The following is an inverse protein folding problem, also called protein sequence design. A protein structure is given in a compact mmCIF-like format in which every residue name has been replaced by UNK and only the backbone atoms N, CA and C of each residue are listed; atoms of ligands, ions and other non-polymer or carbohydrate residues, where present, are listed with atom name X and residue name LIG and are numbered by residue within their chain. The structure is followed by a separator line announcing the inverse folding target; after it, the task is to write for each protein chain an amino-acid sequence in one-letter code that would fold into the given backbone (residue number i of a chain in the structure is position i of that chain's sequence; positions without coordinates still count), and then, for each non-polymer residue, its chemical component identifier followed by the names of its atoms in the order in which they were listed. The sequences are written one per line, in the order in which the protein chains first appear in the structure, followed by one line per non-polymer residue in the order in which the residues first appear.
data_IF_203728730964
#
_entry.id   IF_203728730964
#
_cell.length_a   1.000
_cell.length_b   1.000
_cell.length_c   1.000
_cell.angle_alpha   90.00
_cell.angle_beta   90.00
_cell.angle_gamma   90.00
#
_symmetry.space_group_name_H-M   'P 1'
#
loop_
_entity.id
_entity.type
_entity.pdbx_description
1 polymer ?
#
# COMPACT_ATOMS: atom_id res chain seq x y z
N UNK A 1 -38.95 -7.21 16.27
CA UNK A 1 -38.14 -7.87 15.55
C UNK A 1 -36.81 -7.87 17.02
N UNK A 2 -36.10 -8.15 17.43
CA UNK A 2 -34.41 -7.73 17.94
C UNK A 2 -33.96 -8.46 16.70
N UNK A 3 -32.83 -6.81 16.84
CA UNK A 3 -31.98 -6.34 15.82
C UNK A 3 -30.83 -7.76 16.63
N UNK A 4 -30.26 -8.55 15.44
CA UNK A 4 -29.26 -9.78 15.91
C UNK A 4 -27.97 -8.69 16.20
N UNK A 5 -27.22 -9.48 16.84
CA UNK A 5 -25.75 -8.07 17.62
C UNK A 5 -25.23 -8.37 16.65
N UNK A 6 -25.29 -9.25 15.50
CA UNK A 6 -24.59 -9.65 14.35
C UNK A 6 -24.79 -8.58 12.96
N UNK A 7 -26.07 -8.33 13.28
CA UNK A 7 -26.49 -7.12 12.03
C UNK A 7 -25.53 -5.33 12.61
N UNK A 8 -26.24 -5.45 14.33
CA UNK A 8 -25.50 -4.46 14.80
C UNK A 8 -24.00 -3.79 14.57
N UNK A 9 -23.24 -4.96 14.48
CA UNK A 9 -21.70 -5.17 14.23
C UNK A 9 -21.56 -4.54 13.10
N UNK A 10 -21.80 -5.50 12.17
CA UNK A 10 -21.64 -4.91 10.76
C UNK A 10 -22.40 -3.40 10.01
N UNK A 11 -22.99 -2.90 10.85
CA UNK A 11 -23.09 -1.51 10.63
C UNK A 11 -21.84 -0.52 11.64
N UNK A 12 -21.25 -1.04 12.28
CA UNK A 12 -20.31 -0.36 13.23
C UNK A 12 -18.59 -0.30 12.77
N UNK A 13 -18.66 -1.28 12.06
CA UNK A 13 -16.83 -1.75 10.87
C UNK A 13 -17.25 -1.84 9.80
N UNK A 14 -15.94 -0.94 9.23
CA UNK A 14 -16.14 -1.25 7.37
C UNK A 14 -15.67 -2.11 6.71
N UNK A 15 -14.63 -2.95 8.23
CA UNK A 15 -14.07 -4.33 6.98
C UNK A 15 -14.26 -5.64 8.10
N UNK A 16 -14.46 -6.20 7.83
CA UNK A 16 -14.08 -7.25 8.27
C UNK A 16 -13.10 -8.67 7.89
N UNK A 17 -12.16 -9.25 8.97
CA UNK A 17 -11.09 -10.24 8.44
C UNK A 17 -11.65 -11.32 8.88
N UNK A 18 -11.14 -12.27 8.52
CA UNK A 18 -11.77 -13.51 8.70
C UNK A 18 -10.45 -14.76 9.28
N UNK A 19 -10.44 -14.68 10.05
CA UNK A 19 -8.77 -15.93 10.48
C UNK A 19 -9.03 -17.58 10.23
N UNK A 20 -7.62 -17.48 10.32
CA UNK A 20 -7.95 -19.33 9.40
C UNK A 20 -7.98 -19.52 10.94
N UNK A 21 -9.02 -20.86 10.95
CA UNK A 21 -9.08 -21.82 11.72
C UNK A 21 -7.65 -22.58 12.07
N UNK A 22 -6.95 -23.29 13.22
CA UNK A 22 -6.23 -24.14 13.42
C UNK A 22 -4.65 -23.44 13.35
N UNK A 23 -4.69 -22.04 13.27
CA UNK A 23 -2.95 -21.60 13.45
C UNK A 23 -3.34 -20.04 14.30
N UNK A 24 -2.49 -19.31 14.31
CA UNK A 24 -2.28 -18.02 14.57
C UNK A 24 -2.12 -17.11 13.68
N UNK A 25 -3.39 -16.00 13.59
CA UNK A 25 -3.29 -14.90 12.77
C UNK A 25 -2.00 -13.95 12.62
N UNK A 26 -1.64 -13.58 11.49
CA UNK A 26 -0.22 -13.42 11.13
C UNK A 26 -0.67 -11.76 10.72
N UNK A 27 -0.14 -11.04 10.76
CA UNK A 27 0.37 -9.32 10.37
C UNK A 27 1.48 -9.30 10.23
N UNK A 28 1.60 -8.88 8.85
CA UNK A 28 2.86 -8.46 8.04
C UNK A 28 2.69 -7.19 8.02
N UNK A 29 3.92 -6.33 8.35
CA UNK A 29 3.85 -4.64 8.46
C UNK A 29 5.33 -4.55 7.52
N UNK A 30 5.50 -4.28 6.70
CA UNK A 30 5.94 -3.21 5.47
C UNK A 30 6.12 -1.90 6.03
N UNK A 31 6.89 -1.37 6.20
CA UNK A 31 7.84 0.20 6.21
C UNK A 31 8.18 0.39 5.05
N UNK A 32 8.87 1.91 4.80
CA UNK A 32 9.72 2.76 3.96
C UNK A 32 9.72 1.85 2.50
N UNK A 33 8.96 1.36 1.93
CA UNK A 33 8.57 0.75 0.88
C UNK A 33 9.85 1.53 -0.64
N UNK A 34 9.09 2.66 -0.15
CA UNK A 34 9.69 4.13 -0.92
C UNK A 34 10.10 3.92 -2.40
N UNK A 35 8.67 3.12 -3.14
CA UNK A 35 9.03 3.12 -4.41
C UNK A 35 9.07 4.35 -5.37
N UNK A 36 9.74 4.21 -6.47
CA UNK A 36 10.80 5.47 -6.66
C UNK A 36 10.03 5.48 -8.30
N UNK A 37 9.59 6.39 -8.47
CA UNK A 37 9.41 7.17 -10.27
C UNK A 37 10.48 7.42 -10.96
N UNK A 38 10.77 6.42 -11.76
CA UNK A 38 11.67 6.75 -12.86
C UNK A 38 11.78 8.25 -13.40
N UNK A 39 10.44 9.05 -13.41
CA UNK A 39 10.32 10.08 -14.34
C UNK A 39 10.33 11.41 -12.75
N UNK A 40 11.03 10.99 -12.23
CA UNK A 40 11.10 11.93 -10.88
C UNK A 40 12.42 12.75 -11.42
N UNK A 41 12.13 14.05 -11.18
CA UNK A 41 13.40 15.48 -11.82
C UNK A 41 13.69 16.35 -10.88
N UNK A 42 13.22 16.31 -9.36
CA UNK A 42 13.77 16.88 -8.17
C UNK A 42 14.82 16.56 -8.18
N UNK A 43 15.11 15.77 -7.95
CA UNK A 43 16.85 14.54 -7.95
C UNK A 43 17.54 13.85 -8.99
N UNK A 44 17.51 14.25 -10.01
CA UNK A 44 18.02 13.50 -10.64
C UNK A 44 18.96 12.74 -10.23
N UNK A 45 20.26 12.74 -9.53
CA UNK A 45 21.20 12.24 -9.05
C UNK A 45 21.07 11.15 -8.29
N UNK A 46 19.72 11.31 -7.95
CA UNK A 46 19.26 9.81 -6.63
C UNK A 46 19.25 8.77 -7.38
N UNK A 47 18.73 9.10 -8.69
CA UNK A 47 18.68 7.92 -9.55
C UNK A 47 19.76 7.65 -10.64
N UNK A 48 20.37 8.49 -11.04
CA UNK A 48 21.28 8.13 -11.71
C UNK A 48 22.98 8.04 -10.94
N UNK A 49 22.95 8.11 -9.71
CA UNK A 49 23.71 7.18 -9.07
C UNK A 49 23.36 5.97 -8.60
N UNK A 50 22.37 5.29 -8.57
CA UNK A 50 22.05 4.18 -8.66
C UNK A 50 22.10 3.43 -10.11
N UNK A 51 23.34 2.63 -9.90
CA UNK A 51 23.59 2.13 -11.50
C UNK A 51 22.90 1.95 -12.50
N UNK A 52 23.09 2.31 -13.90
CA UNK A 52 22.34 2.18 -14.29
C UNK A 52 21.41 1.60 -14.42
N UNK A 53 20.15 1.29 -14.27
CA UNK A 53 19.06 0.30 -14.14
C UNK A 53 18.38 0.91 -15.22
N UNK A 54 17.56 0.04 -16.24
CA UNK A 54 15.98 0.06 -16.43
C UNK A 54 14.62 0.40 -15.68
N UNK A 55 13.94 1.22 -16.14
CA UNK A 55 12.97 1.74 -15.35
C UNK A 55 11.72 0.10 -15.02
N UNK A 56 11.68 -1.27 -15.35
CA UNK A 56 11.78 -1.85 -14.77
C UNK A 56 12.77 -2.48 -13.69
N UNK A 57 13.65 -2.53 -13.91
CA UNK A 57 14.73 -2.68 -13.00
C UNK A 57 14.15 -2.34 -11.66
N UNK A 58 13.89 -0.87 -11.60
CA UNK A 58 13.79 0.10 -10.56
C UNK A 58 12.32 -0.43 -9.97
N UNK A 59 11.79 -1.48 -10.27
CA UNK A 59 10.59 -2.15 -9.48
C UNK A 59 10.46 -3.24 -9.46
N UNK A 60 11.58 -4.16 -10.18
CA UNK A 60 11.74 -5.62 -10.39
C UNK A 60 12.28 -5.95 -8.45
N UNK A 61 13.70 -4.90 -8.46
CA UNK A 61 14.05 -5.31 -6.93
C UNK A 61 13.30 -5.25 -5.97
N UNK A 62 12.32 -4.14 -5.94
CA UNK A 62 11.43 -3.93 -4.77
C UNK A 62 10.16 -4.96 -4.45
N UNK A 63 9.90 -5.49 -5.83
CA UNK A 63 8.92 -5.80 -5.85
C UNK A 63 9.15 -7.66 -5.32
N UNK A 64 10.20 -7.74 -5.93
CA UNK A 64 10.93 -9.21 -5.60
C UNK A 64 10.78 -9.38 -4.03
N UNK A 65 11.26 -8.24 -3.21
CA UNK A 65 11.69 -8.61 -1.80
C UNK A 65 10.26 -8.23 -0.80
N UNK A 66 9.17 -7.74 -1.44
CA UNK A 66 7.80 -7.60 -0.97
C UNK A 66 7.64 -9.22 -1.66
N UNK A 67 7.57 -9.52 -2.26
CA UNK A 67 7.18 -10.92 -2.83
C UNK A 67 7.74 -11.79 -1.82
N UNK A 68 8.88 -12.08 -1.44
CA UNK A 68 10.00 -13.32 -0.90
C UNK A 68 9.51 -12.97 0.24
N UNK A 69 9.06 -12.14 1.08
CA UNK A 69 8.70 -11.53 2.67
C UNK A 69 7.37 -12.03 2.79
N UNK A 70 6.43 -11.95 2.08
CA UNK A 70 4.89 -12.56 2.27
C UNK A 70 4.58 -14.13 1.95
N UNK A 71 5.97 -14.92 0.97
CA UNK A 71 5.61 -16.46 0.94
C UNK A 71 6.40 -16.99 2.05
N UNK A 72 7.15 -15.94 2.77
CA UNK A 72 7.70 -16.73 3.86
C UNK A 72 6.97 -15.80 5.06
N UNK A 73 6.57 -15.18 4.81
CA UNK A 73 5.35 -14.75 6.23
C UNK A 73 3.72 -15.45 6.31
N UNK A 74 3.68 -15.79 5.04
CA UNK A 74 2.38 -16.13 4.68
C UNK A 74 1.16 -15.45 5.81
N UNK A 75 1.22 -13.81 5.50
CA UNK A 75 0.73 -13.34 6.43
C UNK A 75 -1.24 -13.28 5.72
N UNK A 76 -2.64 -13.37 7.07
CA UNK A 76 -3.38 -13.23 7.06
C UNK A 76 -3.79 -11.56 6.45
N UNK A 77 -2.74 -10.73 6.90
CA UNK A 77 -2.82 -9.42 7.03
C UNK A 77 -1.90 -8.47 6.40
N UNK A 78 -1.95 -7.68 5.37
CA UNK A 78 -0.47 -6.91 5.31
C UNK A 78 -0.78 -5.49 5.77
N UNK A 79 0.03 -4.43 6.48
CA UNK A 79 -0.10 -3.59 7.38
C UNK A 79 1.28 -2.73 6.33
N UNK A 80 1.03 -1.26 5.80
CA UNK A 80 1.98 -0.14 5.13
C UNK A 80 1.57 0.66 5.42
N UNK A 81 3.28 0.70 6.57
CA UNK A 81 3.08 2.00 7.63
C UNK A 81 3.84 2.43 7.05
N UNK A 82 3.80 3.29 6.08
CA UNK A 82 3.94 4.65 5.85
C UNK A 82 5.22 4.67 4.61
N UNK A 83 5.26 6.03 4.19
CA UNK A 83 6.64 5.89 3.11
C UNK A 83 6.47 5.20 1.69
N UNK A 84 5.17 4.75 1.49
CA UNK A 84 4.69 3.84 0.54
C UNK A 84 6.18 4.06 -0.66
N UNK A 85 5.94 5.70 -1.12
CA UNK A 85 6.10 6.11 -2.19
C UNK A 85 7.65 7.36 -1.59
N UNK A 86 8.31 6.87 -2.99
CA UNK A 86 9.06 8.46 -2.45
C UNK A 86 8.50 9.53 -3.36
N UNK A 87 7.79 10.75 -2.53
CA UNK A 87 7.09 11.35 -2.62
C UNK A 87 7.58 12.08 -3.81
N UNK A 88 8.75 12.54 -4.23
CA UNK A 88 9.63 13.61 -4.31
C UNK A 88 9.02 13.83 -6.31
N UNK A 89 8.11 14.03 -6.68
CA UNK A 89 7.92 14.31 -8.04
C UNK A 89 7.59 12.93 -8.69
N UNK A 90 6.55 12.36 -8.49
CA UNK A 90 5.63 11.33 -8.85
C UNK A 90 4.78 12.25 -9.83
N UNK A 91 5.04 12.68 -11.01
CA UNK A 91 4.03 13.67 -11.51
C UNK A 91 2.97 12.91 -12.89
N UNK A 92 2.98 11.55 -12.51
CA UNK A 92 1.78 10.55 -13.24
C UNK A 92 1.52 9.97 -11.93
N UNK A 93 1.75 10.21 -11.04
CA UNK A 93 1.22 8.40 -10.19
C UNK A 93 1.53 7.17 -10.26
N UNK A 94 2.03 7.10 -11.41
CA UNK A 94 2.56 5.69 -11.75
C UNK A 94 3.01 4.91 -11.31
N UNK A 95 3.84 4.67 -10.37
CA UNK A 95 4.82 3.97 -9.17
C UNK A 95 3.98 3.73 -8.12
N UNK A 96 3.18 4.60 -7.68
CA UNK A 96 1.58 4.12 -6.69
C UNK A 96 0.59 2.95 -7.13
N UNK A 97 0.34 3.66 -8.49
CA UNK A 97 -0.84 2.08 -9.24
C UNK A 97 0.39 1.11 -9.24
N UNK A 98 1.14 1.20 -9.78
CA UNK A 98 1.99 -0.27 -9.92
C UNK A 98 1.90 -0.80 -8.33
N UNK A 99 2.18 -0.11 -6.93
CA UNK A 99 2.12 -0.94 -6.13
C UNK A 99 1.10 -1.07 -5.40
N UNK A 100 -0.11 -0.53 -5.64
CA UNK A 100 -1.87 -0.85 -5.42
C UNK A 100 -1.88 -2.20 -6.03
N UNK A 101 -1.35 -2.26 -7.74
CA UNK A 101 -1.96 -3.17 -8.59
C UNK A 101 -1.21 -4.75 -7.79
N UNK A 102 -0.10 -4.38 -7.44
CA UNK A 102 1.38 -5.35 -6.82
C UNK A 102 0.58 -5.87 -5.74
N UNK A 103 0.25 -5.46 -4.91
CA UNK A 103 -0.11 -5.53 -3.48
C UNK A 103 -1.64 -6.74 -4.12
N UNK A 104 -2.23 -5.67 -4.12
CA UNK A 104 -3.81 -6.55 -5.09
C UNK A 104 -3.30 -8.07 -5.43
N UNK A 105 -2.56 -8.63 -6.06
CA UNK A 105 -1.89 -9.27 -6.78
C UNK A 105 -2.19 -10.48 -5.47
N UNK A 106 -1.64 -10.35 -4.82
CA UNK A 106 -1.53 -10.99 -3.73
C UNK A 106 -2.67 -11.59 -3.39
N UNK A 107 -3.99 -10.91 -3.15
CA UNK A 107 -5.20 -11.37 -2.99
C UNK A 107 -5.50 -11.65 -1.26
N UNK A 108 -4.76 -11.00 -0.42
CA UNK A 108 -4.47 -10.73 0.64
C UNK A 108 -4.68 -9.25 1.30
N UNK A 109 -5.72 -9.32 2.15
CA UNK A 109 -5.81 -7.95 3.05
C UNK A 109 -4.73 -7.10 2.97
N UNK A 110 -4.73 -5.86 2.96
CA UNK A 110 -4.10 -5.61 3.12
C UNK A 110 -4.60 -3.88 3.51
N UNK A 111 -4.20 -2.74 4.43
CA UNK A 111 -3.81 -1.37 4.98
C UNK A 111 -2.49 -0.82 5.28
N UNK A 112 -2.94 0.39 4.13
CA UNK A 112 -2.13 1.81 3.93
C UNK A 112 -1.99 2.55 4.96
N UNK A 113 -1.19 3.49 5.10
CA UNK A 113 -1.12 4.52 6.24
C UNK A 113 -0.14 5.51 5.42
N UNK A 114 -0.33 6.63 5.38
CA UNK A 114 0.75 7.39 5.34
C UNK A 114 1.86 7.74 5.86
N UNK A 115 3.34 8.18 5.20
CA UNK A 115 4.34 8.37 6.22
C UNK A 115 4.47 9.47 5.82
N UNK A 116 6.07 10.56 5.51
CA UNK A 116 5.95 12.07 5.66
C UNK A 116 6.50 12.56 3.73
N UNK A 117 6.96 11.30 3.21
CA UNK A 117 7.29 10.76 1.65
C UNK A 117 5.88 11.24 1.03
N UNK A 118 4.60 9.91 1.46
CA UNK A 118 3.76 10.45 0.76
C UNK A 118 3.04 11.24 0.38
N UNK A 119 3.10 12.42 1.32
CA UNK A 119 2.58 14.02 0.89
C UNK A 119 2.99 14.83 -0.10
N UNK A 120 4.35 14.22 -0.49
CA UNK A 120 5.52 14.78 -1.60
C UNK A 120 4.83 14.79 -2.69
N UNK A 121 4.12 13.83 -3.10
CA UNK A 121 3.61 13.40 -4.72
C UNK A 121 3.00 14.78 -4.94
N UNK A 122 3.34 14.93 -6.28
CA UNK A 122 2.59 15.96 -7.22
C UNK A 122 1.04 15.67 -7.09
N UNK A 123 0.34 14.42 -7.01
CA UNK A 123 -1.06 13.93 -7.06
C UNK A 123 -1.73 14.21 -6.19
N UNK A 124 -1.25 13.97 -4.81
CA UNK A 124 -1.80 14.57 -3.35
C UNK A 124 -2.53 14.02 -2.67
N UNK A 125 -2.52 13.72 -1.49
CA UNK A 125 -3.37 12.63 -0.75
C UNK A 125 -4.80 12.33 -0.88
N UNK A 126 -5.22 13.34 -1.62
CA UNK A 126 -6.50 12.86 -1.81
C UNK A 126 -7.07 11.90 -3.03
N UNK A 127 -5.68 12.39 -4.17
CA UNK A 127 -5.86 11.64 -5.03
C UNK A 127 -5.44 10.14 -5.07
N UNK A 128 -4.66 10.12 -3.86
CA UNK A 128 -3.86 8.73 -3.61
C UNK A 128 -5.07 7.87 -3.08
N UNK A 129 -5.88 8.48 -1.70
CA UNK A 129 -6.76 8.09 -1.24
C UNK A 129 -8.08 7.37 -2.26
N UNK A 130 -8.26 8.02 -3.14
CA UNK A 130 -9.38 7.43 -4.35
C UNK A 130 -8.95 6.27 -5.07
N UNK A 131 -7.46 5.99 -4.84
CA UNK A 131 -6.49 5.07 -5.70
C UNK A 131 -6.87 4.00 -4.93
N UNK A 132 -6.50 3.80 -3.36
CA UNK A 132 -6.56 3.00 -2.43
C UNK A 132 -7.82 2.17 -2.26
N UNK A 133 -9.56 3.19 -2.31
CA UNK A 133 -10.13 3.22 -2.21
C UNK A 133 -11.42 1.99 -3.51
N UNK A 134 -10.07 2.23 -4.51
CA UNK A 134 -10.62 1.47 -5.91
C UNK A 134 -10.02 0.11 -5.74
N UNK A 135 -8.94 -0.36 -5.02
CA UNK A 135 -8.13 -1.32 -4.97
C UNK A 135 -9.12 -2.56 -4.19
N UNK A 136 -9.72 -3.31 -4.67
CA UNK A 136 -10.14 -4.77 -4.25
C UNK A 136 -9.74 -5.25 -3.22
N UNK A 137 -8.70 -5.47 -2.49
CA UNK A 137 -7.68 -6.37 -1.07
C UNK A 137 -7.49 -4.92 -0.52
N UNK A 138 -7.47 -3.91 -0.17
CA UNK A 138 -7.20 -2.73 0.02
C UNK A 138 -8.32 -2.48 1.84
N UNK A 139 -8.07 -2.42 2.66
CA UNK A 139 -8.49 -2.04 3.86
C UNK A 139 -8.59 -0.08 3.83
N UNK A 140 -8.65 0.51 2.87
CA UNK A 140 -9.10 1.56 3.27
C UNK A 140 -10.19 2.55 2.64
N UNK A 141 -10.63 3.55 3.30
CA UNK A 141 -11.63 4.24 3.53
C UNK A 141 -11.37 5.77 4.13
N UNK A 142 -11.42 6.41 3.74
CA UNK A 142 -11.31 8.07 4.40
C UNK A 142 -12.21 8.46 5.40
N UNK A 143 -11.09 8.79 6.56
CA UNK A 143 -12.58 9.24 7.26
C UNK A 143 -12.95 10.21 6.71
N UNK A 144 -13.80 11.19 8.02
CA UNK A 144 -14.52 12.25 8.19
C UNK A 144 -14.20 13.40 8.64
N UNK A 145 -12.96 13.01 9.68
CA UNK A 145 -11.85 13.57 10.22
C UNK A 145 -10.32 13.30 9.32
N UNK A 146 -10.21 14.53 8.90
CA UNK A 146 -9.07 15.00 8.77
C UNK A 146 -7.93 15.34 9.52
N UNK A 147 -7.44 14.46 10.02
CA UNK A 147 -6.35 14.47 11.59
C UNK A 147 -5.16 14.99 10.86
#
# INVERSE_FOLDING_TARGET
MPIREDQVMASLVDFVLQACEGREFRILQLTDIQIIDPGQSRYPERINNITPISDEQLYADCFHYIKSTIEKAKPDLILMTGDNVYGEFDDSGASLRKLIAYMDSFQIPWAPVWGNHDNESTKGVAWQCEQFEKAQYCLFKRGNITG
#
